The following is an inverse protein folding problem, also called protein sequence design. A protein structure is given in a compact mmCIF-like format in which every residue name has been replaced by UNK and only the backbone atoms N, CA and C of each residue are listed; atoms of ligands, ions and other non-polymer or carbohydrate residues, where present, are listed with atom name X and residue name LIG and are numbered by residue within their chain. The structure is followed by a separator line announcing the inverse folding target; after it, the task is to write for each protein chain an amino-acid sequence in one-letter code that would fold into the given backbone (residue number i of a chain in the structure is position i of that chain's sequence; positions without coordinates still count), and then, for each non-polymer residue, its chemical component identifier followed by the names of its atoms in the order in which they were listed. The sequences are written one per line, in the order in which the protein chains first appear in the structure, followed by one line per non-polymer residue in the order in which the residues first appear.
data_IF_932942294937
#
_entry.id   IF_932942294937
#
_cell.length_a   1.000
_cell.length_b   1.000
_cell.length_c   1.000
_cell.angle_alpha   90.00
_cell.angle_beta   90.00
_cell.angle_gamma   90.00
#
_symmetry.space_group_name_H-M   'P 1'
#
loop_
_entity.id
_entity.type
_entity.pdbx_description
1 polymer ?
#
# COMPACT_ATOMS: atom_id res chain seq x y z
N UNK A 1 11.53 5.58 -14.47
CA UNK A 1 10.55 6.01 -14.99
C UNK A 1 9.15 5.79 -13.58
N UNK A 2 8.62 6.81 -13.66
CA UNK A 2 7.77 6.89 -12.57
C UNK A 2 7.81 8.07 -11.63
N UNK A 3 7.04 8.16 -11.06
CA UNK A 3 6.79 9.44 -10.13
C UNK A 3 7.79 9.27 -8.79
N UNK A 4 8.42 10.82 -8.78
CA UNK A 4 9.61 11.23 -7.99
C UNK A 4 8.77 11.10 -6.35
N UNK A 5 9.95 10.60 -5.06
CA UNK A 5 9.67 10.95 -4.19
C UNK A 5 8.69 11.99 -3.84
N UNK A 6 8.99 12.82 -4.07
CA UNK A 6 8.03 14.08 -4.01
C UNK A 6 6.49 14.11 -4.34
N UNK A 7 6.36 13.85 -5.31
CA UNK A 7 5.42 14.16 -6.02
C UNK A 7 4.52 12.88 -5.62
N UNK A 8 4.82 11.89 -5.42
CA UNK A 8 3.82 10.41 -4.71
C UNK A 8 4.38 10.97 -2.89
N UNK A 9 4.64 11.65 -2.72
CA UNK A 9 4.30 11.98 -1.15
C UNK A 9 3.13 12.91 -1.07
N UNK A 10 2.92 14.06 -2.47
CA UNK A 10 1.80 14.78 -2.07
C UNK A 10 0.73 14.09 -2.55
N UNK A 11 0.96 13.38 -3.68
CA UNK A 11 -0.22 12.46 -4.05
C UNK A 11 -0.98 11.66 -3.24
N UNK A 12 0.03 11.33 -1.89
CA UNK A 12 -0.68 10.59 -1.08
C UNK A 12 -1.76 11.32 -0.33
N UNK A 13 -0.55 12.69 0.28
CA UNK A 13 -1.57 13.56 1.14
C UNK A 13 -2.97 13.61 0.39
N UNK A 14 -2.99 14.19 -0.76
CA UNK A 14 -3.84 14.43 -1.20
C UNK A 14 -4.77 12.99 -0.56
N UNK A 15 -4.44 12.13 -1.07
CA UNK A 15 -6.12 11.22 -0.92
C UNK A 15 -6.08 10.65 0.28
N UNK A 16 -5.25 11.48 1.55
CA UNK A 16 -5.71 11.42 3.10
C UNK A 16 -6.50 12.43 3.03
N UNK A 17 -6.19 13.63 2.59
CA UNK A 17 -7.32 14.90 2.68
C UNK A 17 -8.91 13.90 2.01
N UNK A 18 -9.08 13.29 0.81
CA UNK A 18 -10.14 13.13 0.32
C UNK A 18 -10.54 11.88 1.27
N UNK A 19 -10.00 11.18 1.94
CA UNK A 19 -10.26 9.78 2.71
C UNK A 19 -11.45 10.46 3.96
N UNK A 20 -11.00 11.83 4.64
CA UNK A 20 -11.64 12.52 5.52
C UNK A 20 -13.24 12.47 5.07
N UNK A 21 -13.49 12.82 3.78
CA UNK A 21 -15.25 13.05 3.51
C UNK A 21 -15.96 12.10 2.36
N UNK A 22 -14.55 10.77 2.54
CA UNK A 22 -15.06 9.80 1.68
C UNK A 22 -14.21 8.51 1.53
N UNK A 23 -14.59 7.24 1.60
CA UNK A 23 -14.03 5.90 0.81
C UNK A 23 -13.45 5.95 -0.10
N UNK A 24 -11.74 5.79 -0.11
CA UNK A 24 -10.44 5.68 -0.78
C UNK A 24 -9.89 4.52 -1.06
N UNK A 25 -10.22 3.91 -2.17
CA UNK A 25 -9.31 2.61 -2.15
C UNK A 25 -8.81 2.79 -3.54
N UNK A 26 -6.88 2.37 -2.76
CA UNK A 26 -5.84 2.92 -3.89
C UNK A 26 -5.04 1.70 -4.05
N UNK A 27 -4.75 1.19 -4.92
CA UNK A 27 -3.84 0.27 -5.45
C UNK A 27 -2.39 0.66 -5.76
N UNK A 28 -1.38 0.84 -5.18
CA UNK A 28 -0.18 1.10 -5.45
C UNK A 28 0.94 0.36 -5.20
N UNK A 29 2.41 0.52 -5.58
CA UNK A 29 3.24 0.24 -4.90
C UNK A 29 4.60 1.30 -4.70
N UNK A 30 4.14 2.44 -4.50
CA UNK A 30 4.73 3.75 -3.73
C UNK A 30 4.48 3.68 -2.48
N UNK A 31 5.64 3.77 -1.63
CA UNK A 31 5.50 3.92 -0.48
C UNK A 31 5.14 4.45 0.22
N UNK A 32 5.07 5.89 -0.09
CA UNK A 32 5.02 7.60 -0.22
C UNK A 32 3.57 7.42 0.30
N UNK A 33 2.90 6.85 -0.92
CA UNK A 33 1.43 6.46 -1.08
C UNK A 33 0.91 5.50 0.31
N UNK A 34 1.02 4.48 0.02
CA UNK A 34 1.19 3.48 0.98
C UNK A 34 0.86 3.72 2.81
N UNK A 35 2.71 4.90 2.87
CA UNK A 35 2.06 5.07 3.93
C UNK A 35 0.92 6.27 5.19
N UNK A 36 0.35 7.05 4.23
CA UNK A 36 -0.92 7.52 4.40
C UNK A 36 -2.16 6.97 4.54
N UNK A 37 -2.13 5.48 4.35
CA UNK A 37 -3.41 5.00 4.35
C UNK A 37 -3.99 4.64 5.63
N UNK A 38 -4.92 4.62 6.09
CA UNK A 38 -6.04 4.22 7.08
C UNK A 38 -5.89 2.91 7.50
N UNK A 39 -5.96 2.15 6.50
CA UNK A 39 -6.20 0.35 6.37
C UNK A 39 -5.37 0.02 5.33
N UNK A 40 -4.38 -0.88 5.63
CA UNK A 40 -3.50 -1.37 4.87
C UNK A 40 -3.77 -2.86 4.63
N UNK A 41 -3.78 -3.32 3.15
CA UNK A 41 -4.05 -4.61 2.57
C UNK A 41 -2.87 -5.15 1.94
N UNK A 42 -2.28 -6.13 2.28
CA UNK A 42 -1.39 -7.03 1.20
C UNK A 42 -2.15 -7.88 0.36
N UNK A 43 -1.82 -7.94 -0.54
CA UNK A 43 -2.29 -8.81 -1.66
C UNK A 43 -1.12 -9.94 -2.09
N UNK A 44 -1.26 -10.88 -1.76
CA UNK A 44 0.15 -11.80 -2.26
C UNK A 44 -0.41 -12.89 -2.68
N UNK A 45 0.86 -13.63 -3.66
CA UNK A 45 0.39 -15.22 -3.94
C UNK A 45 0.91 -16.09 -3.78
N UNK A 46 0.57 -17.37 -3.15
CA UNK A 46 0.73 -18.70 -2.23
C UNK A 46 0.64 -19.53 -3.41
N UNK A 47 2.09 -20.90 -3.72
CA UNK A 47 1.83 -21.30 -4.82
C UNK A 47 1.69 -23.04 -4.22
N UNK A 48 0.16 -23.74 -4.58
CA UNK A 48 0.45 -24.91 -4.31
C UNK A 48 0.43 -25.94 -5.07
N UNK A 49 0.63 -27.50 -4.91
CA UNK A 49 0.78 -27.85 -5.59
C UNK A 49 0.08 -28.21 -7.19
N UNK A 50 -1.43 -28.02 -6.96
CA UNK A 50 -1.73 -27.90 -8.26
C UNK A 50 -2.04 -26.49 -8.93
N UNK A 51 -2.00 -25.64 -7.94
CA UNK A 51 -2.42 -24.25 -8.66
C UNK A 51 -1.69 -22.66 -7.49
N UNK A 52 -1.51 -21.75 -8.70
CA UNK A 52 -1.77 -20.32 -7.60
C UNK A 52 -2.55 -20.06 -7.03
N UNK A 53 -2.34 -19.61 -5.79
CA UNK A 53 -3.75 -19.10 -5.40
C UNK A 53 -3.27 -17.16 -4.68
N UNK A 54 -4.48 -16.45 -5.15
CA UNK A 54 -4.01 -14.97 -4.58
C UNK A 54 -5.08 -14.60 -3.37
N UNK A 55 -4.32 -14.14 -2.21
CA UNK A 55 -4.65 -13.85 -0.85
C UNK A 55 -4.78 -12.19 -0.71
N UNK A 56 -5.76 -12.10 -0.03
CA UNK A 56 -5.51 -10.84 0.14
C UNK A 56 -5.82 -10.37 2.24
N UNK A 57 -4.81 -9.88 2.77
CA UNK A 57 -5.09 -9.64 4.26
C UNK A 57 -4.81 -8.02 4.95
N UNK A 58 -5.17 -7.89 5.71
CA UNK A 58 -5.22 -6.79 6.39
C UNK A 58 -4.02 -6.74 6.97
N UNK A 59 -2.97 -5.55 7.31
CA UNK A 59 -2.09 -6.12 8.28
C UNK A 59 -2.28 -5.11 9.03
N UNK A 60 -1.80 -5.69 10.39
CA UNK A 60 -1.62 -4.28 11.76
C UNK A 60 -1.12 -3.56 11.51
N UNK A 61 -0.93 -2.73 12.33
CA UNK A 61 0.04 -1.01 12.17
C UNK A 61 1.84 -1.62 12.81
N UNK A 62 2.12 -2.34 12.88
CA UNK A 62 2.88 -2.74 13.29
C UNK A 62 3.84 -3.44 11.44
N UNK A 63 2.83 -4.69 11.22
CA UNK A 63 2.77 -4.81 9.93
C UNK A 63 3.23 -4.24 8.93
N UNK A 64 2.31 -3.05 8.73
CA UNK A 64 1.80 -2.10 7.97
C UNK A 64 3.33 -0.88 8.02
N UNK A 65 4.45 -0.75 8.90
CA UNK A 65 5.10 -0.12 9.05
C UNK A 65 6.29 -1.24 8.60
N UNK A 66 6.21 -2.43 8.83
CA UNK A 66 7.39 -3.28 7.79
C UNK A 66 7.45 -3.27 6.74
N UNK A 67 5.82 -3.60 6.35
CA UNK A 67 5.51 -3.44 4.73
C UNK A 67 6.79 -1.83 3.96
N UNK A 68 6.14 -0.95 4.64
CA UNK A 68 6.27 0.44 4.32
C UNK A 68 7.92 0.20 3.90
N UNK A 69 8.96 -0.22 4.60
CA UNK A 69 10.33 -0.39 4.95
C UNK A 69 10.73 -1.23 3.73
N UNK A 70 9.92 -2.45 3.43
CA UNK A 70 10.32 -3.21 2.73
C UNK A 70 9.92 -2.60 1.14
N UNK A 71 8.85 -2.10 0.88
CA UNK A 71 8.76 -1.01 -0.36
C UNK A 71 9.92 0.04 -0.70
N UNK A 72 10.30 0.36 0.40
CA UNK A 72 11.59 1.57 0.20
C UNK A 72 12.64 1.14 -0.37
N UNK A 73 12.60 -0.68 0.08
CA UNK A 73 13.79 -1.23 -0.57
C UNK A 73 13.89 -1.20 -1.52
N UNK A 74 12.84 -1.58 -2.31
CA UNK A 74 12.61 -2.37 -3.71
C UNK A 74 13.41 -1.36 -4.86
#
# INVERSE_FOLDING_TARGET
TGVSGAIASQMGEIMRQMAQSRQIITITHLPQVAARCEQHYLVYKEDTDVRTETHIRQLSDQEHDMEIEKMRSL
#
